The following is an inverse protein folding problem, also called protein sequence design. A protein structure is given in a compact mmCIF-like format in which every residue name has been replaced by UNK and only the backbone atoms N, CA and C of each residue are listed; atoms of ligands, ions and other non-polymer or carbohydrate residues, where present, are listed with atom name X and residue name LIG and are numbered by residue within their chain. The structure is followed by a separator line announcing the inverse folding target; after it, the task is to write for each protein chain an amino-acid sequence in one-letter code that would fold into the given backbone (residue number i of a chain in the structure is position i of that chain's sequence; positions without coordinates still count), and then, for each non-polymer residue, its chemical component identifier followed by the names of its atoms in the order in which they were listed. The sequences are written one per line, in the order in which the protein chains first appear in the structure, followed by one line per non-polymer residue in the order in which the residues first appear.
data_IF_900014709548
#
_entry.id   IF_900014709548
#
_cell.length_a   1.000
_cell.length_b   1.000
_cell.length_c   1.000
_cell.angle_alpha   90.00
_cell.angle_beta   90.00
_cell.angle_gamma   90.00
#
_symmetry.space_group_name_H-M   'P 1'
#
loop_
_entity.id
_entity.type
_entity.pdbx_description
1 polymer ?
#
# COMPACT_ATOMS: atom_id res chain seq x y z
N UNK A 1 -27.26 -29.43 19.37
CA UNK A 1 -26.22 -28.97 18.80
C UNK A 1 -25.31 -28.14 19.78
N UNK A 2 -23.71 -29.29 20.02
CA UNK A 2 -22.83 -28.29 21.00
C UNK A 2 -21.84 -27.86 20.44
N UNK A 3 -21.61 -26.14 20.37
CA UNK A 3 -20.31 -25.67 20.01
C UNK A 3 -19.19 -26.12 20.68
N UNK A 4 -18.42 -26.58 19.36
CA UNK A 4 -17.06 -26.66 19.71
C UNK A 4 -16.11 -25.59 19.22
N UNK A 5 -15.00 -24.57 20.31
CA UNK A 5 -14.31 -24.20 20.03
C UNK A 5 -12.97 -24.66 19.95
N UNK A 6 -12.43 -25.21 18.73
CA UNK A 6 -10.90 -24.91 18.01
C UNK A 6 -9.97 -23.91 18.64
N UNK A 7 -10.46 -23.17 18.24
CA UNK A 7 -9.33 -21.82 18.93
C UNK A 7 -10.07 -20.51 19.33
N UNK A 8 -9.77 -19.72 20.56
CA UNK A 8 -9.89 -18.60 21.12
C UNK A 8 -9.08 -17.53 20.93
N UNK A 9 -9.77 -16.40 20.57
CA UNK A 9 -8.60 -15.23 20.07
C UNK A 9 -8.14 -15.17 22.39
N UNK A 10 -7.23 -14.53 21.72
CA UNK A 10 -6.45 -14.17 23.39
C UNK A 10 -6.65 -12.66 23.24
N UNK A 11 -7.03 -11.82 23.58
CA UNK A 11 -7.02 -10.32 23.99
C UNK A 11 -5.66 -9.52 24.44
N UNK A 12 -5.02 -8.95 23.25
CA UNK A 12 -4.12 -7.94 23.02
C UNK A 12 -4.39 -6.93 24.41
N UNK A 13 -3.13 -6.24 25.09
CA UNK A 13 -3.63 -5.56 26.16
C UNK A 13 -3.50 -3.70 25.58
N UNK A 14 -4.00 -3.01 26.00
CA UNK A 14 -3.87 -1.71 25.69
C UNK A 14 -2.40 -1.05 25.45
N UNK A 15 -1.56 -1.73 26.33
CA UNK A 15 0.04 -1.13 26.84
C UNK A 15 0.76 -0.91 25.29
N UNK A 16 0.35 -2.21 24.60
CA UNK A 16 1.03 -2.59 23.49
C UNK A 16 1.43 -1.22 22.75
N UNK A 17 0.04 -0.62 22.47
CA UNK A 17 -0.21 0.54 21.70
C UNK A 17 0.57 2.07 21.90
N UNK A 18 0.90 2.36 23.02
CA UNK A 18 1.67 3.04 23.60
C UNK A 18 3.51 3.49 22.77
N UNK A 19 3.52 1.97 23.06
CA UNK A 19 4.42 1.56 22.55
C UNK A 19 5.19 1.46 21.16
N UNK A 20 3.84 0.80 20.59
CA UNK A 20 4.10 0.99 18.72
C UNK A 20 4.34 2.39 18.66
N UNK A 21 3.53 3.28 18.91
CA UNK A 21 3.35 4.47 18.63
C UNK A 21 4.84 5.18 18.95
N UNK A 22 5.45 5.25 19.87
CA UNK A 22 6.89 5.38 19.91
C UNK A 22 7.58 5.27 19.28
N UNK A 23 7.83 3.84 19.02
CA UNK A 23 8.73 2.95 17.94
C UNK A 23 8.79 4.03 17.26
N UNK A 24 7.24 3.72 16.40
CA UNK A 24 6.89 4.28 15.04
C UNK A 24 7.66 5.70 14.79
N UNK A 25 6.95 6.91 15.66
CA UNK A 25 7.57 7.99 15.71
C UNK A 25 9.17 8.24 16.14
N UNK A 26 9.90 7.47 16.47
CA UNK A 26 11.32 7.78 16.63
C UNK A 26 11.77 6.94 15.28
N UNK A 27 11.25 6.20 14.81
CA UNK A 27 11.58 5.31 13.16
C UNK A 27 11.37 6.78 12.34
N UNK A 28 10.34 7.66 12.33
CA UNK A 28 10.02 8.90 11.51
C UNK A 28 10.74 9.63 11.59
N UNK A 29 11.19 9.56 12.62
CA UNK A 29 12.04 11.04 13.02
C UNK A 29 13.41 10.74 12.66
N UNK A 30 14.22 9.76 12.98
CA UNK A 30 15.41 9.69 12.15
C UNK A 30 15.62 9.15 10.61
N UNK A 31 14.40 8.91 9.99
CA UNK A 31 14.33 8.84 8.46
C UNK A 31 14.09 9.99 8.10
N UNK A 32 13.50 10.67 9.00
CA UNK A 32 13.53 12.30 8.27
C UNK A 32 15.10 13.24 8.50
N UNK A 33 15.59 13.16 9.70
CA UNK A 33 16.42 13.61 9.80
C UNK A 33 17.76 13.02 8.71
N UNK A 34 17.71 11.96 9.27
CA UNK A 34 18.75 11.24 8.18
C UNK A 34 18.61 10.71 7.00
N UNK A 35 17.73 11.24 6.04
CA UNK A 35 17.06 10.64 5.06
C UNK A 35 17.56 9.09 4.40
N UNK A 36 18.04 9.42 3.20
CA UNK A 36 18.28 7.66 2.31
C UNK A 36 19.15 6.77 3.34
N UNK A 37 20.18 7.62 4.06
CA UNK A 37 20.91 6.59 4.73
C UNK A 37 20.71 6.16 6.06
N UNK A 38 19.34 6.87 6.40
CA UNK A 38 18.87 6.16 7.78
C UNK A 38 17.49 5.52 7.58
N UNK A 39 17.24 5.80 6.31
CA UNK A 39 16.04 4.38 5.98
C UNK A 39 16.75 3.23 5.57
N UNK A 40 17.93 3.09 5.11
CA UNK A 40 19.04 2.00 4.25
C UNK A 40 18.97 1.16 5.63
N UNK A 41 19.43 1.87 7.02
CA UNK A 41 19.82 0.91 8.17
C UNK A 41 18.49 0.39 8.95
N UNK A 42 17.28 1.06 8.78
CA UNK A 42 16.56 0.43 8.64
C UNK A 42 15.84 -0.42 8.05
N UNK A 43 15.75 -0.70 6.83
CA UNK A 43 15.94 -1.83 5.79
C UNK A 43 16.98 -3.05 6.32
N UNK A 44 18.29 -2.52 6.61
CA UNK A 44 19.35 -3.95 6.94
C UNK A 44 18.79 -4.36 7.74
N UNK A 45 18.06 -3.53 8.83
CA UNK A 45 17.78 -4.13 9.97
C UNK A 45 16.68 -5.02 10.51
N UNK A 46 15.16 -4.90 9.38
CA UNK A 46 13.98 -5.15 9.30
C UNK A 46 13.78 -6.36 8.08
N UNK A 47 13.96 -5.48 7.10
CA UNK A 47 14.33 -6.60 5.55
C UNK A 47 15.15 -7.24 5.35
N UNK A 48 16.68 -7.13 5.74
CA UNK A 48 17.55 -7.63 5.63
C UNK A 48 17.68 -8.04 4.35
N UNK A 49 17.78 -6.97 3.35
CA UNK A 49 18.04 -6.88 1.77
C UNK A 49 18.40 -5.45 1.88
N UNK A 50 19.64 -6.08 0.82
CA UNK A 50 20.72 -5.28 0.20
C UNK A 50 20.55 -5.41 -0.96
N UNK A 51 19.78 -5.46 -1.79
CA UNK A 51 19.66 -5.54 -3.67
C UNK A 51 19.06 -3.03 -3.51
N UNK A 52 18.66 -3.42 -4.81
CA UNK A 52 17.69 -2.25 -5.05
C UNK A 52 16.69 -1.98 -4.64
N UNK A 53 16.92 -0.72 -3.66
CA UNK A 53 15.34 -0.17 -2.75
C UNK A 53 14.35 0.11 -4.03
N UNK A 54 14.52 0.90 -5.56
CA UNK A 54 13.99 1.11 -6.55
C UNK A 54 14.64 0.57 -7.51
N UNK A 55 13.13 -0.76 -7.97
CA UNK A 55 13.42 -1.79 -8.86
C UNK A 55 13.72 -1.32 -10.57
N UNK A 56 15.22 -1.96 -11.01
CA UNK A 56 15.26 -1.50 -12.08
C UNK A 56 14.20 -2.05 -13.14
N UNK A 57 13.96 -1.99 -14.27
CA UNK A 57 13.27 -2.23 -15.65
C UNK A 57 13.72 -4.46 -15.84
N UNK A 58 15.11 -4.04 -15.93
CA UNK A 58 15.19 -5.68 -15.82
C UNK A 58 14.90 -6.17 -14.71
N UNK A 59 15.35 -5.95 -13.53
CA UNK A 59 14.53 -6.81 -12.12
C UNK A 59 12.98 -7.05 -12.16
N UNK A 60 12.52 -5.87 -13.11
CA UNK A 60 10.64 -6.20 -12.94
C UNK A 60 10.22 -7.09 -13.99
N UNK A 61 11.29 -7.15 -15.07
CA UNK A 61 10.53 -7.94 -16.39
C UNK A 61 11.24 -9.42 -15.76
N UNK A 62 12.49 -9.69 -14.59
CA UNK A 62 13.00 -10.82 -14.21
C UNK A 62 11.94 -11.66 -13.10
N UNK A 63 11.47 -10.61 -12.43
CA UNK A 63 10.34 -11.32 -11.29
C UNK A 63 8.62 -11.65 -12.38
N UNK A 64 8.88 -10.81 -13.40
CA UNK A 64 7.29 -11.17 -14.30
C UNK A 64 7.68 -12.35 -14.97
N UNK A 65 8.97 -13.02 -15.38
CA UNK A 65 9.24 -14.02 -15.94
C UNK A 65 9.21 -15.25 -15.16
N UNK A 66 8.88 -15.52 -13.77
CA UNK A 66 8.97 -16.22 -12.73
C UNK A 66 7.44 -16.57 -12.73
N UNK A 67 6.17 -15.12 -12.61
CA UNK A 67 5.25 -15.34 -12.64
C UNK A 67 4.57 -17.35 -13.26
N UNK A 68 4.07 -17.91 -12.79
CA UNK A 68 3.18 -19.02 -13.70
C UNK A 68 1.78 -18.16 -14.83
N UNK A 69 2.07 -18.50 -15.84
CA UNK A 69 0.85 -18.22 -16.48
C UNK A 69 -0.39 -18.40 -16.23
N UNK A 70 -0.84 -19.47 -15.69
CA UNK A 70 -1.96 -19.40 -15.15
C UNK A 70 -2.11 -18.41 -13.91
N UNK A 71 -1.24 -18.03 -13.16
CA UNK A 71 -1.56 -16.88 -11.94
C UNK A 71 -1.68 -15.55 -13.37
N UNK A 72 -0.96 -14.98 -13.84
CA UNK A 72 -0.36 -13.97 -14.59
C UNK A 72 -2.02 -13.46 -15.25
N UNK A 73 -3.02 -14.73 -15.94
CA UNK A 73 -4.45 -14.88 -16.39
C UNK A 73 -5.47 -14.56 -15.09
N UNK A 74 -4.75 -14.86 -13.98
CA UNK A 74 -5.83 -15.27 -12.71
C UNK A 74 -5.49 -13.42 -12.44
N UNK A 75 -4.55 -13.13 -12.51
CA UNK A 75 -4.17 -11.67 -12.06
C UNK A 75 -5.11 -10.60 -13.02
N UNK A 76 -4.60 -11.01 -14.10
CA UNK A 76 -5.72 -10.21 -15.41
C UNK A 76 -6.67 -9.89 -15.46
N UNK A 77 -7.57 -11.26 -14.81
CA UNK A 77 -8.99 -11.12 -15.20
C UNK A 77 -9.31 -10.48 -13.70
N UNK A 78 -8.68 -9.93 -12.79
CA UNK A 78 -9.09 -9.63 -11.47
C UNK A 78 -8.90 -7.98 -11.70
N UNK A 79 -7.72 -8.04 -12.01
CA UNK A 79 -6.92 -6.69 -12.68
C UNK A 79 -8.59 -5.86 -13.60
N UNK A 80 -8.48 -6.81 -14.90
CA UNK A 80 -10.00 -6.02 -15.51
C UNK A 80 -11.25 -5.52 -14.78
N UNK A 81 -11.43 -6.28 -13.57
CA UNK A 81 -12.96 -6.59 -12.99
C UNK A 81 -12.75 -5.16 -12.27
N UNK A 82 -11.62 -5.12 -11.20
CA UNK A 82 -11.21 -4.09 -10.17
C UNK A 82 -11.51 -2.38 -11.03
N UNK A 83 -10.90 -2.47 -12.54
CA UNK A 83 -10.70 -1.38 -13.30
C UNK A 83 -11.86 -0.74 -13.52
N UNK A 84 -12.43 -1.66 -13.88
CA UNK A 84 -14.03 -1.52 -14.63
C UNK A 84 -15.24 -0.89 -13.38
N UNK A 85 -14.65 -1.38 -12.31
CA UNK A 85 -15.25 -0.78 -11.28
C UNK A 85 -15.14 0.51 -10.62
N UNK A 86 -13.66 0.73 -10.49
CA UNK A 86 -13.03 1.86 -10.52
C UNK A 86 -13.49 2.99 -11.34
N UNK A 87 -13.72 2.92 -12.97
CA UNK A 87 -14.06 3.50 -13.92
C UNK A 87 -15.57 3.45 -13.59
N UNK A 88 -16.03 2.82 -13.40
CA UNK A 88 -17.66 2.98 -12.81
C UNK A 88 -17.67 4.00 -11.21
N UNK A 89 -16.47 4.04 -10.70
CA UNK A 89 -17.13 4.64 -9.39
C UNK A 89 -16.62 6.46 -9.81
N UNK A 90 -15.22 6.25 -10.27
CA UNK A 90 -14.99 7.62 -10.72
C UNK A 90 -15.56 8.56 -12.25
N UNK A 91 -16.76 8.07 -12.80
CA UNK A 91 -17.99 8.55 -13.64
C UNK A 91 -18.49 8.99 -12.76
N UNK A 92 -19.18 8.55 -11.36
CA UNK A 92 -19.92 9.40 -10.65
C UNK A 92 -19.42 10.82 -9.75
N UNK A 93 -18.19 11.16 -10.51
CA UNK A 93 -17.67 12.32 -9.59
C UNK A 93 -16.90 12.84 -10.52
N UNK A 94 -18.19 14.12 -10.81
CA UNK A 94 -18.23 14.98 -11.94
C UNK A 94 -18.00 16.26 -11.25
N UNK A 95 -17.72 17.41 -12.09
CA UNK A 95 -16.97 18.79 -11.63
C UNK A 95 -18.49 19.17 -12.12
N UNK A 96 -18.86 20.21 -11.01
CA UNK A 96 -20.24 20.66 -11.21
C UNK A 96 -20.23 22.75 -10.23
N UNK A 97 -20.85 22.86 -10.93
CA UNK A 97 -21.12 24.74 -11.52
C UNK A 97 -22.51 25.08 -11.49
N UNK A 98 -22.98 26.19 -10.27
CA UNK A 98 -24.50 26.49 -10.06
C UNK A 98 -24.04 27.71 -9.64
N UNK A 99 -25.29 28.53 -10.41
CA UNK A 99 -25.57 30.24 -10.21
C UNK A 99 -26.37 29.72 -8.71
N UNK A 100 -25.58 30.22 -7.58
CA UNK A 100 -26.34 29.97 -6.31
C UNK A 100 -27.44 31.08 -5.93
N UNK A 101 -27.33 32.06 -6.27
CA UNK A 101 -27.70 33.44 -6.23
C UNK A 101 -27.54 34.22 -7.77
N UNK A 102 -28.36 35.34 -8.31
CA UNK A 102 -27.88 36.15 -9.22
C UNK A 102 -26.46 36.19 -9.00
N UNK A 103 -25.51 36.36 -10.06
CA UNK A 103 -24.05 36.51 -10.12
C UNK A 103 -23.09 36.00 -8.97
N UNK A 104 -23.67 35.23 -8.38
CA UNK A 104 -22.91 34.18 -7.24
C UNK A 104 -22.56 32.81 -7.94
N UNK A 105 -21.56 32.27 -8.78
CA UNK A 105 -21.47 31.15 -8.82
C UNK A 105 -20.56 30.08 -7.97
N UNK A 106 -21.21 29.16 -7.72
CA UNK A 106 -20.57 28.56 -6.89
C UNK A 106 -20.58 26.75 -7.38
N UNK A 107 -18.92 26.00 -7.02
CA UNK A 107 -18.91 24.51 -8.07
C UNK A 107 -17.82 23.85 -7.08
N UNK A 108 -17.42 22.65 -7.64
CA UNK A 108 -16.36 21.65 -7.34
C UNK A 108 -16.14 21.25 -8.27
N UNK A 109 -14.76 20.48 -8.00
CA UNK A 109 -13.92 20.52 -9.24
C UNK A 109 -13.14 19.23 -8.79
N UNK A 110 -13.11 18.29 -9.75
CA UNK A 110 -12.56 16.75 -9.28
C UNK A 110 -10.59 17.07 -9.41
N UNK A 111 -10.19 17.49 -8.85
CA UNK A 111 -8.45 17.02 -8.94
C UNK A 111 -8.28 15.77 -8.60
N UNK A 112 -7.15 15.02 -9.62
CA UNK A 112 -6.63 13.87 -8.76
C UNK A 112 -5.36 14.66 -8.25
N UNK A 113 -4.68 13.63 -6.96
CA UNK A 113 -3.10 13.52 -6.43
C UNK A 113 -2.46 13.45 -7.66
N UNK A 114 -1.45 13.98 -7.42
CA UNK A 114 -0.30 13.74 -8.46
C UNK A 114 0.69 12.14 -8.08
N UNK A 115 0.99 12.50 -7.10
CA UNK A 115 1.54 10.94 -6.10
C UNK A 115 0.60 10.23 -5.82
N UNK A 116 0.85 9.12 -6.07
CA UNK A 116 -0.41 7.98 -4.32
C UNK A 116 1.30 6.90 -4.14
N UNK A 117 1.16 6.66 -3.24
CA UNK A 117 2.25 5.83 -2.13
C UNK A 117 1.43 4.49 -2.15
N UNK A 118 1.10 2.84 -2.90
CA UNK A 118 0.75 1.96 -2.74
C UNK A 118 1.21 0.95 -1.90
N UNK A 119 0.89 0.73 -0.82
CA UNK A 119 1.68 -0.52 -0.16
C UNK A 119 0.82 -1.94 -0.04
N UNK A 120 1.87 -2.77 -0.33
CA UNK A 120 1.40 -3.61 -0.24
C UNK A 120 2.27 -5.07 0.92
N UNK A 121 1.52 -5.42 1.31
CA UNK A 121 1.49 -6.52 2.19
C UNK A 121 2.53 -7.80 1.80
N UNK A 122 3.56 -8.12 1.82
CA UNK A 122 4.93 -9.28 1.03
C UNK A 122 5.28 -10.21 2.37
N UNK A 123 5.63 -9.79 3.52
CA UNK A 123 6.49 -10.65 4.01
C UNK A 123 6.16 -12.14 4.33
N UNK A 124 5.36 -12.19 4.94
CA UNK A 124 4.12 -13.29 5.16
C UNK A 124 4.07 -14.21 4.07
N UNK A 125 2.85 -13.28 3.84
CA UNK A 125 2.33 -13.95 2.42
C UNK A 125 1.96 -12.63 1.16
N UNK A 126 2.17 -13.28 -0.21
CA UNK A 126 2.18 -12.26 -1.11
C UNK A 126 0.67 -11.74 -1.56
N UNK A 127 0.53 -10.98 -1.05
CA UNK A 127 -0.94 -9.70 -0.80
C UNK A 127 -1.10 -9.01 -2.56
N UNK A 128 -1.13 -9.64 -2.90
CA UNK A 128 -1.49 -9.66 -4.79
C UNK A 128 -2.76 -8.68 -4.76
N UNK A 129 -3.45 -9.28 -4.06
CA UNK A 129 -4.75 -8.02 -4.33
C UNK A 129 -4.95 -6.76 -3.68
N UNK A 130 -3.86 -6.68 -2.77
CA UNK A 130 -3.47 -5.21 -2.11
C UNK A 130 -2.80 -4.31 -3.04
N UNK A 131 -1.80 -4.77 -3.60
CA UNK A 131 -1.16 -4.01 -4.78
C UNK A 131 -2.16 -4.02 -6.14
N UNK A 132 -2.56 -4.90 -6.71
CA UNK A 132 -3.79 -4.86 -7.33
C UNK A 132 -4.82 -4.11 -7.38
N UNK A 133 -5.21 -3.35 -5.93
CA UNK A 133 -6.37 -2.76 -5.76
C UNK A 133 -6.26 -1.43 -5.45
N UNK A 134 -5.11 -1.05 -4.53
CA UNK A 134 -4.60 -0.19 -4.70
C UNK A 134 -3.60 0.68 -6.07
N UNK A 135 -2.57 0.11 -6.89
CA UNK A 135 -2.34 0.59 -8.07
C UNK A 135 -3.26 0.51 -8.94
N UNK A 136 -4.17 -0.15 -9.21
CA UNK A 136 -5.13 -0.08 -10.04
C UNK A 136 -6.45 1.22 -10.04
N UNK A 137 -6.63 1.59 -8.89
CA UNK A 137 -8.04 2.61 -8.06
C UNK A 137 -6.80 3.58 -8.27
N UNK A 138 -5.22 4.01 -7.91
CA UNK A 138 -4.54 5.41 -8.23
C UNK A 138 -4.77 5.60 -9.60
N UNK A 139 -4.55 4.58 -10.44
CA UNK A 139 -4.34 5.02 -12.11
C UNK A 139 -5.73 5.27 -12.66
N UNK A 140 -6.53 4.36 -12.35
CA UNK A 140 -7.79 4.68 -13.41
C UNK A 140 -8.16 6.27 -12.17
N UNK A 141 -8.11 6.52 -11.17
CA UNK A 141 -8.10 7.82 -10.49
C UNK A 141 -7.71 9.21 -11.36
N UNK A 142 -6.50 9.38 -11.78
CA UNK A 142 -5.36 9.59 -12.61
C UNK A 142 -4.53 10.44 -11.91
N UNK A 143 -3.53 9.49 -10.99
CA UNK A 143 -2.90 9.93 -10.14
C UNK A 143 -1.51 10.08 -11.17
N UNK A 144 -0.45 10.73 -11.78
CA UNK A 144 0.86 11.13 -12.41
C UNK A 144 1.35 10.34 -12.04
N UNK A 145 1.98 9.67 -10.75
CA UNK A 145 2.78 9.08 -10.21
C UNK A 145 2.32 8.04 -9.47
N UNK A 146 3.28 7.11 -9.62
CA UNK A 146 2.10 6.14 -8.84
C UNK A 146 3.55 4.80 -8.50
N UNK A 147 3.59 4.77 -6.89
CA UNK A 147 4.74 4.11 -6.26
C UNK A 147 3.95 2.65 -5.34
N UNK A 148 4.31 1.79 -5.93
CA UNK A 148 3.80 0.61 -5.28
C UNK A 148 5.12 -0.09 -4.61
N UNK A 149 4.87 0.00 -3.17
CA UNK A 149 5.76 -0.34 -2.37
C UNK A 149 5.64 -1.47 -1.24
N UNK A 150 6.28 -2.97 -1.58
CA UNK A 150 6.22 -3.79 -0.90
C UNK A 150 7.72 -4.31 -0.32
N UNK A 151 7.54 -4.75 1.18
CA UNK A 151 8.74 -5.42 1.72
C UNK A 151 9.13 -6.96 1.17
N UNK A 152 10.59 -6.60 0.98
CA UNK A 152 11.14 -7.63 0.40
C UNK A 152 11.39 -9.16 1.09
N UNK A 153 11.89 -9.97 0.77
CA UNK A 153 11.77 -11.05 1.86
C UNK A 153 13.73 -11.37 1.63
N UNK A 154 14.02 -11.70 3.07
CA UNK A 154 16.06 -11.37 3.08
C UNK A 154 16.81 -11.91 1.82
N UNK A 155 17.16 -11.64 1.41
CA UNK A 155 18.14 -12.10 0.16
C UNK A 155 17.37 -12.73 -1.05
N UNK A 156 16.30 -11.75 -1.48
CA UNK A 156 15.28 -12.61 -2.49
C UNK A 156 14.53 -11.54 -3.07
N UNK A 157 14.05 -10.38 -2.02
CA UNK A 157 13.75 -9.26 -2.85
C UNK A 157 12.07 -9.59 -2.65
N UNK A 158 11.38 -8.07 -3.33
CA UNK A 158 9.85 -8.58 -3.47
C UNK A 158 9.55 -9.52 -3.93
N UNK A 159 8.55 -10.06 -3.76
CA UNK A 159 7.35 -11.71 -4.42
C UNK A 159 7.38 -11.37 -6.00
N UNK A 160 7.51 -12.04 -6.50
CA UNK A 160 7.17 -12.06 -8.27
C UNK A 160 5.73 -11.65 -8.59
N UNK A 161 5.03 -12.34 -7.92
CA UNK A 161 3.73 -12.04 -8.44
C UNK A 161 3.11 -10.65 -8.08
N UNK A 162 3.84 -10.13 -6.85
CA UNK A 162 3.33 -8.65 -6.45
C UNK A 162 4.27 -7.75 -7.49
N UNK A 163 5.21 -7.85 -8.19
CA UNK A 163 5.75 -6.99 -8.99
C UNK A 163 5.23 -7.02 -9.99
N UNK A 164 4.51 -8.05 -10.28
CA UNK A 164 4.07 -8.48 -11.83
C UNK A 164 3.03 -7.39 -12.06
N UNK A 165 2.00 -7.82 -10.28
CA UNK A 165 0.76 -7.17 -10.39
C UNK A 165 1.38 -5.41 -10.42
N UNK A 166 1.98 -5.12 -9.79
CA UNK A 166 2.33 -3.79 -10.01
C UNK A 166 2.50 -3.22 -10.50
N UNK A 167 3.55 -3.98 -11.41
CA UNK A 167 3.68 -3.25 -13.28
C UNK A 167 2.47 -3.49 -13.82
N UNK A 168 1.73 -4.36 -14.11
CA UNK A 168 0.52 -4.03 -15.23
C UNK A 168 -0.68 -3.55 -14.72
N UNK A 169 -0.75 -3.04 -13.34
CA UNK A 169 -1.82 -2.43 -12.90
C UNK A 169 -1.24 -0.65 -13.54
N UNK A 170 0.01 -0.59 -13.60
CA UNK A 170 0.20 0.86 -14.07
C UNK A 170 1.62 1.61 -12.55
N UNK A 171 1.95 0.69 -11.91
CA UNK A 171 2.94 1.60 -11.15
C UNK A 171 4.11 2.10 -11.80
N UNK A 172 4.73 2.94 -11.54
CA UNK A 172 5.68 3.80 -12.22
C UNK A 172 6.96 3.51 -11.72
N UNK A 173 6.79 3.16 -10.22
CA UNK A 173 7.98 2.79 -9.78
C UNK A 173 7.85 1.62 -8.28
N UNK A 174 8.81 0.74 -8.16
CA UNK A 174 8.42 -0.56 -7.56
C UNK A 174 9.63 -0.75 -6.72
N UNK A 175 8.94 -0.34 -5.17
CA UNK A 175 9.93 -0.37 -4.23
C UNK A 175 9.88 -1.36 -3.14
N UNK A 176 11.35 -1.80 -3.12
CA UNK A 176 11.66 -2.88 -2.39
C UNK A 176 12.08 -2.61 -0.46
N UNK A 177 10.59 -1.74 -0.36
CA UNK A 177 10.99 -1.93 1.45
C UNK A 177 9.54 -1.96 2.19
N UNK A 178 9.98 -2.45 3.37
CA UNK A 178 8.80 -2.65 4.36
C UNK A 178 8.73 -2.15 5.59
N UNK A 179 7.40 -2.18 6.01
CA UNK A 179 7.56 -1.24 7.42
C UNK A 179 7.00 -0.19 7.31
N UNK A 180 7.67 0.51 8.71
CA UNK A 180 7.95 1.81 8.51
C UNK A 180 8.46 2.88 7.87
N UNK A 181 9.77 2.56 7.57
CA UNK A 181 11.06 2.38 6.36
C UNK A 181 10.64 2.45 4.94
N UNK A 182 9.43 1.97 4.86
CA UNK A 182 8.88 1.93 3.29
C UNK A 182 7.82 3.16 3.21
N UNK A 183 6.86 3.51 4.41
CA UNK A 183 6.10 4.25 4.69
C UNK A 183 6.50 5.50 4.55
N UNK A 184 7.59 5.75 4.78
CA UNK A 184 8.35 7.16 4.96
C UNK A 184 9.36 7.04 3.89
N UNK A 185 9.78 6.45 3.07
CA UNK A 185 10.39 6.70 1.81
C UNK A 185 9.46 7.15 0.81
N UNK A 186 8.15 6.89 0.73
CA UNK A 186 6.96 7.47 0.21
C UNK A 186 6.52 8.40 0.93
N UNK A 187 6.72 8.91 1.65
CA UNK A 187 5.76 9.60 2.07
C UNK A 187 6.79 11.01 2.15
N UNK A 188 8.41 10.56 2.29
CA UNK A 188 9.24 12.00 2.18
C UNK A 188 9.94 12.06 0.81
N UNK A 189 9.53 11.61 -0.18
CA UNK A 189 10.30 11.54 -1.44
C UNK A 189 11.82 10.70 -1.64
N UNK A 190 11.75 9.42 -0.80
CA UNK A 190 13.23 9.38 -1.04
C UNK A 190 13.51 8.38 -2.32
N UNK A 191 15.04 8.05 -2.67
CA UNK A 191 15.40 7.50 -3.55
C UNK A 191 15.29 7.81 -4.94
N UNK A 192 14.74 9.14 -4.94
CA UNK A 192 14.31 10.06 -6.19
C UNK A 192 12.75 9.78 -6.55
N UNK A 193 12.07 9.08 -5.54
CA UNK A 193 10.56 9.08 -5.77
C UNK A 193 9.39 10.01 -5.25
N UNK A 194 8.74 10.65 -6.45
CA UNK A 194 7.85 11.31 -5.62
C UNK A 194 7.48 11.53 -4.13
N UNK A 195 7.54 12.68 -3.68
CA UNK A 195 6.49 12.80 -2.81
C UNK A 195 5.02 12.53 -2.59
N UNK A 196 4.60 11.29 -2.34
CA UNK A 196 3.14 10.81 -2.16
C UNK A 196 2.37 12.07 -1.53
N UNK A 197 1.05 12.17 -2.30
CA UNK A 197 -0.22 13.00 -1.68
C UNK A 197 -0.74 11.93 -0.58
N UNK A 198 -0.61 11.34 -0.94
CA UNK A 198 -1.57 9.93 -0.27
C UNK A 198 -0.97 8.53 -0.19
N UNK A 199 -1.21 7.83 0.94
CA UNK A 199 -0.43 6.72 1.01
C UNK A 199 -1.95 5.91 1.19
N UNK A 200 -1.84 4.29 0.57
CA UNK A 200 -2.62 3.69 0.38
C UNK A 200 -2.12 2.80 0.34
N UNK A 201 -3.27 1.60 1.22
CA UNK A 201 -2.89 -0.16 1.64
C UNK A 201 -3.16 -0.35 2.94
N UNK A 202 -3.47 -1.50 3.21
CA UNK A 202 -3.47 -2.11 4.21
C UNK A 202 -1.58 -2.21 5.05
N UNK A 203 -1.48 -2.83 6.45
CA UNK A 203 -0.19 -2.88 6.32
C UNK A 203 -0.33 -3.68 8.01
N UNK A 204 0.82 -4.27 8.89
CA UNK A 204 0.79 -4.69 10.24
C UNK A 204 0.35 -2.88 11.01
N UNK A 205 0.39 -3.42 12.17
CA UNK A 205 0.12 -2.27 13.20
C UNK A 205 1.27 -1.29 13.08
N UNK A 206 2.27 -1.46 12.61
CA UNK A 206 3.89 -0.67 12.49
C UNK A 206 3.59 0.80 10.92
N UNK A 207 2.62 0.14 10.16
CA UNK A 207 2.33 0.34 9.03
C UNK A 207 1.23 1.10 9.43
N UNK A 208 0.28 0.47 10.16
CA UNK A 208 -1.15 1.72 10.10
C UNK A 208 -0.77 2.38 10.87
N UNK A 209 0.44 2.27 12.31
CA UNK A 209 0.62 3.51 13.10
C UNK A 209 1.51 4.78 12.28
N UNK A 210 2.56 4.10 11.07
CA UNK A 210 3.33 5.30 10.17
C UNK A 210 2.13 6.33 9.18
N UNK A 211 1.14 5.71 8.80
CA UNK A 211 -0.02 6.44 8.13
C UNK A 211 -0.84 7.34 9.30
N UNK A 212 -0.74 6.65 10.50
CA UNK A 212 -1.43 7.41 11.52
C UNK A 212 -0.71 9.12 11.69
N UNK A 213 0.27 8.35 11.87
CA UNK A 213 1.15 9.48 12.59
C UNK A 213 1.65 10.76 11.07
N UNK A 214 1.56 10.52 10.22
CA UNK A 214 1.66 11.21 9.33
C UNK A 214 0.09 11.24 8.36
N UNK A 215 -0.76 11.34 9.33
CA UNK A 215 -1.74 11.96 8.63
C UNK A 215 -1.66 13.50 8.66
N UNK A 216 -2.24 14.12 7.81
CA UNK A 216 -2.84 15.94 7.65
C UNK A 216 -0.93 16.26 7.04
N UNK A 217 -0.25 15.52 7.01
CA UNK A 217 1.22 16.19 6.30
C UNK A 217 1.23 15.43 4.78
N UNK A 218 0.59 14.09 5.01
CA UNK A 218 0.09 13.29 3.79
C UNK A 218 -1.35 12.89 3.84
N UNK A 219 -1.99 12.98 2.93
CA UNK A 219 -3.54 11.84 2.89
C UNK A 219 -2.90 10.39 2.81
N UNK A 220 -4.45 9.88 3.45
CA UNK A 220 -4.26 8.92 4.01
C UNK A 220 -5.71 7.83 3.52
N UNK A 221 -5.68 6.39 2.91
CA UNK A 221 -6.75 5.48 2.53
C UNK A 221 -7.95 5.84 4.16
N UNK A 222 -7.49 4.84 4.95
CA UNK A 222 -8.24 4.98 6.38
C UNK A 222 -7.47 4.59 7.18
N UNK A 223 -7.91 5.07 8.97
CA UNK A 223 -7.15 3.82 9.63
C UNK A 223 -7.41 2.81 10.31
N UNK A 224 -6.89 1.43 9.78
CA UNK A 224 -7.22 0.58 9.99
C UNK A 224 -7.31 0.16 11.56
N UNK A 225 -8.50 -0.33 11.96
CA UNK A 225 -9.13 -1.03 13.27
C UNK A 225 -8.94 -2.87 13.31
N UNK A 226 -8.38 -2.86 14.26
CA UNK A 226 -8.72 -4.56 14.95
C UNK A 226 -9.78 -5.18 14.12
N UNK A 227 -9.07 -6.48 13.84
CA UNK A 227 -10.00 -7.19 12.64
C UNK A 227 -10.40 -8.15 13.39
N UNK A 228 -11.82 -8.16 13.97
CA UNK A 228 -12.26 -10.20 14.34
C UNK A 228 -12.51 -11.14 13.06
N UNK A 229 -12.22 -12.13 13.03
CA UNK A 229 -12.28 -13.02 11.97
C UNK A 229 -12.81 -13.84 12.62
N UNK A 230 -14.04 -14.61 12.21
CA UNK A 230 -14.78 -16.02 12.44
C UNK A 230 -15.05 -17.19 11.29
N UNK A 231 -14.27 -18.36 11.50
CA UNK A 231 -14.17 -18.79 10.31
C UNK A 231 -15.44 -20.07 10.93
N UNK A 232 -16.22 -20.22 10.38
CA UNK A 232 -17.74 -21.37 10.46
C UNK A 232 -17.27 -22.45 9.48
N UNK A 233 -17.30 -23.73 9.94
CA UNK A 233 -17.23 -24.86 8.79
C UNK A 233 -17.56 -25.79 9.38
N UNK A 234 -18.16 -27.15 8.91
CA UNK A 234 -18.63 -28.43 8.95
C UNK A 234 -18.09 -28.80 7.80
N UNK A 235 -18.24 -30.39 8.20
CA UNK A 235 -17.75 -31.46 7.36
C UNK A 235 -17.52 -31.19 6.15
N UNK A 236 -18.15 -30.24 5.02
CA UNK A 236 -18.19 -30.58 3.43
C UNK A 236 -17.27 -28.96 3.34
N UNK A 237 -16.32 -28.19 4.29
CA UNK A 237 -15.66 -27.18 4.04
C UNK A 237 -14.15 -27.67 3.06
#
# INVERSE_FOLDING_TARGET
MTVEYLKKATKTSASDASDVTKIVQGILNDIEAGGEDACLKFRDQFDQYDGNVVLTAEEIQAACDQVPEKLKRDIQFAHANVKRFAEAQKSTIVDTEIEVIPGLIAGQKAIPCNAAGCYAPGGRYAHIASALMTVTTAKVAGCQNIVACSPPRAGVGIHPAIVYTAHICGADHIVALGGVQGIAAMAFGLFGLPKADILVGPGNQFVAEAKRILFGRVGIDMFAGPTDSLILADASA
#
